data_IF_031784294272
#
_entry.id   IF_031784294272
#
_cell.length_a   1.000
_cell.length_b   1.000
_cell.length_c   1.000
_cell.angle_alpha   90.00
_cell.angle_beta   90.00
_cell.angle_gamma   90.00
#
_symmetry.space_group_name_H-M   'P 1'
#
loop_
_entity.id
_entity.type
_entity.pdbx_description
1 polymer ?
#
# COMPACT_ATOMS: atom_id res chain seq x y z
N UNK A 1 15.41 14.50 -12.64
CA UNK A 1 15.48 15.81 -13.07
C UNK A 1 16.31 16.49 -12.91
N UNK A 2 16.48 17.86 -13.47
CA UNK A 2 17.39 18.86 -13.33
C UNK A 2 16.54 19.72 -11.91
N UNK A 3 17.67 20.70 -11.33
CA UNK A 3 17.16 21.60 -10.28
C UNK A 3 15.76 22.48 -11.24
N UNK A 4 16.09 22.93 -12.29
CA UNK A 4 15.01 23.93 -12.50
C UNK A 4 13.89 23.36 -13.01
N UNK A 5 13.97 22.34 -13.41
CA UNK A 5 12.65 21.58 -13.03
C UNK A 5 11.97 21.39 -11.48
N UNK A 6 13.01 20.89 -10.68
CA UNK A 6 12.14 20.83 -9.11
C UNK A 6 12.31 22.41 -8.87
N UNK A 7 12.39 23.30 -9.41
CA UNK A 7 11.94 24.42 -8.44
C UNK A 7 10.62 24.80 -9.61
N UNK A 8 10.15 24.28 -10.58
CA UNK A 8 9.27 24.31 -11.14
C UNK A 8 7.84 23.20 -10.74
N UNK A 9 8.62 22.41 -10.38
CA UNK A 9 7.54 21.60 -9.48
C UNK A 9 6.69 22.44 -8.11
N UNK A 10 8.16 22.49 -7.64
CA UNK A 10 7.46 23.60 -6.36
C UNK A 10 6.76 24.70 -6.57
N UNK A 11 6.86 25.61 -7.65
CA UNK A 11 6.89 26.83 -8.13
C UNK A 11 4.74 26.06 -8.67
N UNK A 12 4.60 25.08 -9.16
CA UNK A 12 3.09 24.79 -9.52
C UNK A 12 2.69 24.14 -8.11
N UNK A 13 3.42 23.37 -7.01
CA UNK A 13 2.66 23.78 -5.72
C UNK A 13 2.48 24.73 -5.25
N UNK A 14 2.88 25.52 -5.15
CA UNK A 14 2.52 27.04 -4.56
C UNK A 14 1.52 27.59 -5.25
N UNK A 15 1.20 27.55 -6.55
CA UNK A 15 -0.01 27.82 -7.92
C UNK A 15 -1.34 27.33 -7.32
N UNK A 16 -1.14 25.96 -7.08
CA UNK A 16 -2.03 24.98 -6.48
C UNK A 16 -2.74 25.21 -4.93
N UNK A 17 -2.16 25.01 -4.21
CA UNK A 17 -1.72 25.65 -2.93
C UNK A 17 -1.40 27.25 -2.69
N UNK A 18 -2.16 28.48 -2.85
CA UNK A 18 -1.55 29.47 -2.76
C UNK A 18 -1.49 30.15 -1.21
N UNK A 19 0.01 30.21 -0.75
CA UNK A 19 0.19 30.98 0.72
C UNK A 19 0.48 29.58 2.00
N UNK A 20 0.30 28.20 0.92
CA UNK A 20 0.32 27.46 2.33
C UNK A 20 2.21 26.79 2.29
N UNK A 21 2.60 27.40 1.39
CA UNK A 21 4.52 26.56 1.11
C UNK A 21 4.80 27.88 1.54
N UNK A 22 6.34 28.22 2.34
CA UNK A 22 7.07 29.10 1.93
C UNK A 22 7.84 28.31 0.72
N UNK A 23 8.10 29.57 -0.46
CA UNK A 23 9.40 29.19 -1.09
C UNK A 23 10.78 29.75 -0.72
N UNK A 24 11.27 29.20 -0.31
CA UNK A 24 12.95 29.46 -0.30
C UNK A 24 13.78 28.68 -0.44
N UNK A 25 15.08 29.60 -0.83
CA UNK A 25 16.12 28.24 -1.78
C UNK A 25 16.13 27.40 -1.31
N UNK A 26 16.47 26.90 0.51
CA UNK A 26 16.51 25.48 0.98
C UNK A 26 15.41 24.74 0.89
N UNK A 27 14.68 24.98 0.55
CA UNK A 27 13.32 24.61 -0.05
C UNK A 27 13.40 23.51 -0.81
N UNK A 28 13.80 24.36 -1.89
CA UNK A 28 14.17 23.80 -3.38
C UNK A 28 15.39 22.95 -3.24
N UNK A 29 16.27 23.05 -2.81
CA UNK A 29 17.58 22.80 -2.73
C UNK A 29 17.27 21.40 -2.00
N UNK A 30 16.36 21.18 -0.74
CA UNK A 30 16.07 19.81 0.02
C UNK A 30 15.29 19.22 -0.97
N UNK A 31 13.98 20.16 -1.56
CA UNK A 31 13.61 19.24 -2.30
C UNK A 31 14.20 18.25 -3.26
N UNK A 32 14.93 19.17 -4.22
CA UNK A 32 15.79 18.55 -5.02
C UNK A 32 16.95 17.19 -5.38
N UNK A 33 17.01 17.22 -3.38
CA UNK A 33 18.06 15.98 -3.09
C UNK A 33 17.06 14.52 -3.13
N UNK A 34 15.89 14.94 -3.21
CA UNK A 34 14.74 13.36 -3.40
C UNK A 34 14.32 13.35 -4.82
N UNK A 35 13.98 14.32 -5.50
CA UNK A 35 13.38 14.79 -6.56
C UNK A 35 14.31 14.29 -7.89
N UNK A 36 16.08 14.32 -7.83
CA UNK A 36 16.93 14.52 -8.57
C UNK A 36 16.65 12.91 -9.77
N UNK A 37 16.16 11.89 -8.94
CA UNK A 37 16.21 10.51 -9.50
C UNK A 37 14.59 10.27 -10.14
N UNK A 38 13.75 11.43 -10.08
CA UNK A 38 12.52 10.65 -10.57
C UNK A 38 12.52 11.49 -11.92
N UNK A 39 11.31 11.06 -12.64
CA UNK A 39 11.34 11.82 -14.36
C UNK A 39 10.34 12.91 -13.97
N UNK A 40 10.82 14.40 -14.39
CA UNK A 40 9.93 15.29 -14.30
C UNK A 40 8.18 15.32 -14.75
N UNK A 41 8.48 14.57 -15.78
CA UNK A 41 6.44 14.63 -16.11
C UNK A 41 5.94 13.54 -15.44
N UNK A 42 6.34 12.65 -14.99
CA UNK A 42 5.90 11.39 -14.08
C UNK A 42 5.35 12.01 -12.57
N UNK A 43 6.44 12.99 -12.01
CA UNK A 43 6.00 13.75 -10.95
C UNK A 43 5.05 14.77 -11.09
N UNK A 44 5.17 15.64 -12.12
CA UNK A 44 3.99 16.31 -12.55
C UNK A 44 2.54 15.56 -12.24
N UNK A 45 2.73 14.44 -13.06
CA UNK A 45 1.76 13.67 -13.47
C UNK A 45 0.96 13.05 -12.21
N UNK A 46 1.83 13.01 -10.87
CA UNK A 46 1.50 12.54 -9.28
C UNK A 46 1.03 13.50 -9.21
N UNK A 47 1.79 14.75 -8.82
CA UNK A 47 0.78 16.47 -8.86
C UNK A 47 -0.49 16.64 -9.12
N UNK A 48 -0.57 16.50 -10.47
CA UNK A 48 -1.42 17.12 -10.85
C UNK A 48 -2.92 15.98 -10.64
N UNK A 49 -2.55 14.89 -10.33
CA UNK A 49 -3.72 13.69 -9.38
C UNK A 49 -4.25 13.95 -8.36
N UNK A 50 -2.89 14.37 -7.36
CA UNK A 50 -3.09 14.69 -6.07
C UNK A 50 -3.90 16.17 -5.72
N UNK A 51 -3.65 16.77 -6.81
CA UNK A 51 -4.16 18.15 -6.51
C UNK A 51 -6.14 18.35 -6.66
N UNK A 52 -6.45 17.12 -7.44
CA UNK A 52 -7.63 17.14 -7.59
C UNK A 52 -8.42 16.26 -6.91
N UNK A 53 -7.84 15.66 -5.31
CA UNK A 53 -8.03 15.17 -4.89
C UNK A 53 -8.00 15.96 -3.23
N UNK A 54 -7.31 16.61 -2.94
CA UNK A 54 -6.51 16.73 -1.64
C UNK A 54 -6.73 18.64 -1.77
N UNK A 55 -7.29 19.08 -0.46
CA UNK A 55 -7.38 20.64 -0.45
C UNK A 55 -5.70 20.98 0.58
N UNK A 56 -5.11 20.31 0.46
CA UNK A 56 -3.86 20.45 1.23
C UNK A 56 -2.59 20.28 0.56
N UNK A 57 -1.47 20.90 0.56
CA UNK A 57 -0.53 21.36 -0.11
C UNK A 57 0.33 19.18 -0.25
N UNK A 58 0.33 18.65 -1.40
CA UNK A 58 1.79 17.41 -1.37
C UNK A 58 2.75 17.51 -0.51
N UNK A 59 3.06 16.88 0.42
CA UNK A 59 4.26 16.27 0.73
C UNK A 59 5.36 15.70 -0.18
N UNK A 60 6.74 15.68 0.19
CA UNK A 60 7.79 14.69 -0.58
C UNK A 60 7.33 13.56 -1.15
N UNK A 61 6.60 13.04 0.22
CA UNK A 61 6.43 11.89 0.25
C UNK A 61 5.14 10.95 -0.82
N UNK A 62 4.45 12.52 -1.32
CA UNK A 62 3.37 12.14 -1.84
C UNK A 62 3.93 12.12 -3.48
N UNK A 63 4.92 12.52 -3.90
CA UNK A 63 5.10 12.56 -5.31
C UNK A 63 6.64 11.68 -5.31
N UNK A 64 7.29 11.37 -4.95
CA UNK A 64 7.72 10.25 -5.15
C UNK A 64 7.30 8.66 -4.92
N UNK A 65 8.60 8.44 -6.02
CA UNK A 65 8.16 6.82 -6.66
C UNK A 65 8.37 5.75 -5.58
N UNK A 66 7.38 5.37 -4.40
CA UNK A 66 7.19 4.79 -3.55
C UNK A 66 6.89 3.45 -4.12
N UNK A 67 7.95 1.99 -4.82
CA UNK A 67 7.61 1.41 -4.86
C UNK A 67 6.69 0.20 -3.88
N UNK A 68 5.36 0.13 -3.66
CA UNK A 68 4.71 -0.53 -3.01
C UNK A 68 5.77 -1.81 -2.76
N UNK A 69 5.99 -2.34 -1.51
CA UNK A 69 6.44 -3.89 -1.22
C UNK A 69 5.36 -4.24 -1.60
N UNK A 70 4.98 -4.52 -3.10
CA UNK A 70 4.43 -5.86 -3.31
C UNK A 70 5.58 -7.03 -3.58
N UNK A 71 6.01 -7.67 -2.49
CA UNK A 71 6.73 -9.00 -1.96
C UNK A 71 6.97 -9.12 -0.59
N UNK A 72 5.36 -9.13 -0.39
CA UNK A 72 5.70 -10.18 0.64
C UNK A 72 4.20 -10.70 0.74
N UNK A 73 3.98 -11.91 -0.05
CA UNK A 73 2.07 -12.24 0.17
C UNK A 73 2.71 -13.52 0.47
N UNK A 74 3.78 -13.64 1.38
CA UNK A 74 3.79 -14.54 2.90
C UNK A 74 2.89 -14.77 3.69
N UNK A 75 1.85 -13.39 4.22
CA UNK A 75 1.12 -12.83 4.99
C UNK A 75 -0.47 -13.86 4.49
N UNK A 76 -0.34 -14.15 2.93
CA UNK A 76 -1.61 -14.85 3.13
C UNK A 76 -1.66 -16.21 2.76
N UNK A 77 -0.11 -16.95 2.43
CA UNK A 77 0.30 -18.43 2.57
C UNK A 77 -0.02 -18.85 4.27
N UNK A 78 0.46 -18.33 5.18
CA UNK A 78 -0.14 -18.61 6.44
C UNK A 78 -1.68 -18.84 6.96
N UNK A 79 -2.39 -17.73 6.08
CA UNK A 79 -3.85 -17.97 6.74
C UNK A 79 -4.48 -19.37 5.22
N UNK A 80 -4.05 -19.57 4.36
CA UNK A 80 -4.51 -20.69 3.80
C UNK A 80 -3.80 -22.47 4.56
N UNK A 81 -2.43 -21.99 5.01
CA UNK A 81 -2.21 -22.90 5.89
C UNK A 81 -2.92 -23.42 7.46
N UNK A 82 -3.52 -22.25 7.87
CA UNK A 82 -4.71 -22.23 9.07
C UNK A 82 -6.11 -23.03 8.29
N UNK A 83 -6.15 -22.52 6.99
CA UNK A 83 -7.69 -22.90 6.96
C UNK A 83 -7.36 -24.56 6.40
N UNK A 84 -6.59 -24.88 5.48
CA UNK A 84 -6.35 -26.24 5.36
C UNK A 84 -5.97 -27.34 6.50
N UNK A 85 -5.47 -26.51 7.75
CA UNK A 85 -5.32 -27.56 9.20
C UNK A 85 -6.53 -27.22 9.82
N UNK A 86 -7.52 -26.26 9.98
CA UNK A 86 -8.13 -26.15 10.45
C UNK A 86 -10.14 -27.00 9.33
N UNK A 87 -9.56 -27.33 8.45
CA UNK A 87 -10.50 -28.28 7.49
C UNK A 87 -10.15 -29.85 7.75
N UNK A 88 -9.82 -30.29 8.94
CA UNK A 88 -9.57 -31.24 9.42
C UNK A 88 -11.32 -32.07 9.39
N UNK A 89 -11.34 -33.06 8.62
CA UNK A 89 -12.39 -33.71 8.10
C UNK A 89 -12.66 -34.30 9.40
N UNK A 90 -14.07 -34.93 9.81
CA UNK A 90 -14.46 -36.08 10.70
C UNK A 90 -13.59 -36.95 11.31
N UNK A 91 -12.23 -36.91 12.16
CA UNK A 91 -11.41 -38.12 12.48
C UNK A 91 -12.62 -39.28 12.33
N UNK A 92 -13.08 -40.06 11.60
CA UNK A 92 -13.81 -41.42 12.08
C UNK A 92 -13.16 -41.98 13.29
N UNK A 93 -13.51 -42.21 14.34
CA UNK A 93 -13.55 -43.15 15.72
C UNK A 93 -13.65 -44.20 14.60
N UNK A 94 -13.19 -45.37 14.46
CA UNK A 94 -13.11 -46.74 14.51
C UNK A 94 -13.24 -47.06 15.51
N UNK A 95 -14.24 -47.09 16.35
CA UNK A 95 -15.22 -47.94 17.75
C UNK A 95 -15.80 -48.86 17.50
N UNK A 96 -14.62 -49.86 17.20
CA UNK A 96 -15.04 -51.38 17.48
C UNK A 96 -15.78 -51.56 18.76
N UNK A 97 -16.79 -51.53 18.94
CA UNK A 97 -18.06 -52.60 19.82
C UNK A 97 -18.54 -53.65 19.50
N UNK A 98 -18.78 -54.41 20.01
CA UNK A 98 -19.03 -56.13 19.62
C UNK A 98 -20.80 -55.31 19.58
N UNK A 99 -21.00 -56.70 18.17
CA UNK A 99 -22.35 -56.71 18.37
C UNK A 99 -23.07 -57.38 19.57
N UNK A 100 -24.42 -57.26 19.50
CA UNK A 100 -25.97 -57.77 20.21
C UNK A 100 -26.29 -57.11 20.81
N UNK A 101 -27.75 -57.01 20.63
CA UNK A 101 -29.24 -57.31 21.16
C UNK A 101 -30.17 -56.68 20.34
N UNK A 102 -31.14 -57.62 19.63
CA UNK A 102 -32.29 -57.32 18.92
C UNK A 102 -33.32 -57.20 19.81
N UNK A 103 -34.41 -56.67 19.38
CA UNK A 103 -35.68 -56.91 20.07
C UNK A 103 -35.85 -55.38 20.94
N UNK A 104 -37.32 -54.67 20.92
CA UNK A 104 -38.37 -55.31 21.37
C UNK A 104 -39.38 -55.35 20.30
N UNK A 105 -40.84 -55.52 20.64
CA UNK A 105 -41.98 -56.01 20.59
C UNK A 105 -42.51 -57.06 19.88
N UNK A 106 -42.99 -58.14 20.34
CA UNK A 106 -44.59 -58.29 21.55
C UNK A 106 -45.28 -59.12 20.52
#
# INVERSE_FOLDING_TARGET
>A
MDKQQAAKVIKDIDRFYPGRMRMDIGTVESWFRHLEKEEYDTVIGRLDAYAKENKYPPTLFDLLDNPRPERDRKGTDKVKEWEAKASGGPVEHSSGVDALWLYPFR
#
